data_IF_100741737176
#
_entry.id   IF_100741737176
#
_cell.length_a   1.000
_cell.length_b   1.000
_cell.length_c   1.000
_cell.angle_alpha   90.00
_cell.angle_beta   90.00
_cell.angle_gamma   90.00
#
_symmetry.space_group_name_H-M   'P 1'
#
loop_
_entity.id
_entity.type
_entity.pdbx_description
1 polymer ?
#
# COMPACT_ATOMS: atom_id res chain seq x y z
N UNK A 1 3.32 0.85 -2.21
CA UNK A 1 2.56 0.42 -1.45
C UNK A 1 3.42 0.59 -0.09
N UNK A 2 2.66 1.14 1.05
CA UNK A 2 3.06 0.94 2.45
C UNK A 2 3.08 -0.27 3.01
N UNK A 3 4.15 -1.01 2.38
CA UNK A 3 4.50 -2.53 3.12
C UNK A 3 4.75 -2.30 4.68
N UNK A 4 5.32 -1.50 5.33
CA UNK A 4 5.71 -1.42 6.83
C UNK A 4 4.70 -1.10 7.75
N UNK A 5 3.56 -0.39 6.67
CA UNK A 5 2.05 -0.01 7.47
C UNK A 5 1.58 -1.42 7.64
N UNK A 6 1.34 -2.01 6.31
CA UNK A 6 0.82 -3.41 6.56
C UNK A 6 0.80 -4.08 7.75
N UNK A 7 2.29 -4.30 7.94
CA UNK A 7 3.27 -4.92 8.64
C UNK A 7 3.16 -5.00 9.73
N UNK A 8 3.08 -3.60 10.50
CA UNK A 8 2.13 -3.12 11.58
C UNK A 8 0.97 -3.36 11.64
N UNK A 9 0.29 -3.09 10.84
CA UNK A 9 -1.25 -3.51 11.29
C UNK A 9 -1.47 -5.14 11.69
N UNK A 10 -0.91 -6.03 10.83
CA UNK A 10 -0.69 -7.34 10.97
C UNK A 10 0.03 -7.85 12.47
N UNK A 11 0.76 -6.97 12.95
CA UNK A 11 1.64 -7.68 14.20
C UNK A 11 0.81 -6.85 15.10
N UNK A 12 -0.01 -5.63 15.40
CA UNK A 12 -0.73 -5.42 16.36
C UNK A 12 -2.37 -6.22 16.19
N UNK A 13 -2.44 -7.34 15.38
CA UNK A 13 -3.77 -7.91 14.89
C UNK A 13 -3.49 -9.71 15.53
N UNK A 14 -2.20 -9.51 15.62
CA UNK A 14 -1.39 -10.85 16.43
C UNK A 14 -1.47 -10.65 17.42
N UNK A 15 -1.23 -9.52 17.70
CA UNK A 15 -1.22 -9.62 19.68
C UNK A 15 -2.47 -8.90 20.03
N UNK A 16 -3.78 -8.17 19.44
CA UNK A 16 -4.80 -8.51 19.60
C UNK A 16 -5.62 -9.94 19.82
N UNK A 17 -5.38 -10.85 19.08
CA UNK A 17 -5.70 -12.21 18.67
C UNK A 17 -5.16 -12.69 19.93
N UNK A 18 -4.07 -12.52 20.73
CA UNK A 18 -3.04 -13.15 21.57
C UNK A 18 -4.15 -12.52 22.70
N UNK A 19 -4.17 -11.15 23.05
CA UNK A 19 -5.45 -11.03 24.38
C UNK A 19 -6.82 -11.21 24.07
N UNK A 20 -7.16 -11.32 23.15
CA UNK A 20 -8.59 -12.20 22.88
C UNK A 20 -8.41 -13.90 23.36
N UNK A 21 -7.78 -14.44 23.29
CA UNK A 21 -7.10 -15.86 23.76
C UNK A 21 -6.73 -16.21 24.88
N UNK A 22 -6.02 -15.06 25.57
CA UNK A 22 -5.88 -14.72 27.31
C UNK A 22 -6.95 -14.49 27.47
N UNK A 23 -7.95 -13.94 27.56
CA UNK A 23 -10.03 -12.83 28.06
C UNK A 23 -10.78 -14.18 27.93
N UNK A 24 -10.77 -15.22 26.90
CA UNK A 24 -11.05 -16.40 27.09
C UNK A 24 -10.91 -17.60 28.02
N UNK A 25 -9.45 -17.92 27.65
CA UNK A 25 -9.06 -18.25 29.27
C UNK A 25 -9.41 -18.08 30.61
N UNK A 26 -9.60 -16.73 30.66
CA UNK A 26 -10.12 -16.02 32.20
C UNK A 26 -11.54 -16.37 31.99
N UNK A 27 -12.25 -16.35 30.76
CA UNK A 27 -14.34 -16.65 30.92
C UNK A 27 -13.91 -17.89 31.30
N UNK A 28 -13.48 -19.25 30.55
CA UNK A 28 -13.55 -20.71 30.82
C UNK A 28 -13.06 -20.95 32.38
N UNK A 29 -12.21 -20.25 32.65
CA UNK A 29 -11.91 -20.48 34.28
C UNK A 29 -12.78 -20.01 35.09
N UNK A 30 -13.67 -19.11 34.92
CA UNK A 30 -14.53 -18.43 35.56
C UNK A 30 -15.81 -19.04 35.23
N UNK A 31 -16.00 -20.04 34.98
CA UNK A 31 -17.16 -21.36 34.54
C UNK A 31 -18.14 -20.61 33.50
N UNK A 32 -18.26 -19.41 33.08
CA UNK A 32 -18.80 -19.33 32.38
C UNK A 32 -19.06 -19.52 30.52
N UNK A 33 -18.19 -20.40 30.59
CA UNK A 33 -18.15 -20.99 29.16
C UNK A 33 -17.75 -22.52 29.35
N UNK A 34 -18.42 -23.64 28.69
CA UNK A 34 -17.52 -24.52 28.18
C UNK A 34 -16.17 -24.57 27.81
N UNK A 35 -15.67 -25.80 27.77
CA UNK A 35 -14.85 -26.15 26.70
C UNK A 35 -15.27 -26.30 25.60
N UNK A 36 -16.13 -27.05 24.99
CA UNK A 36 -16.17 -26.73 23.82
C UNK A 36 -16.45 -25.79 23.36
N UNK A 37 -17.12 -25.08 23.88
CA UNK A 37 -17.09 -23.35 23.37
C UNK A 37 -15.80 -22.67 23.12
N UNK A 38 -15.00 -22.51 24.59
CA UNK A 38 -13.68 -22.44 24.46
C UNK A 38 -13.07 -22.85 22.80
N UNK A 39 -12.90 -24.45 22.89
CA UNK A 39 -11.91 -24.92 21.72
C UNK A 39 -12.67 -24.66 20.74
N UNK A 40 -14.32 -24.36 20.54
CA UNK A 40 -14.32 -23.88 18.80
C UNK A 40 -13.41 -22.53 18.56
N UNK A 41 -14.02 -21.23 19.51
CA UNK A 41 -13.53 -20.09 19.36
C UNK A 41 -12.02 -19.92 19.45
N UNK A 42 -11.38 -20.85 20.42
CA UNK A 42 -9.87 -21.18 20.22
C UNK A 42 -8.91 -21.25 18.89
N UNK A 43 -10.25 -22.41 18.31
CA UNK A 43 -9.42 -22.99 17.02
C UNK A 43 -9.32 -21.98 16.02
N UNK A 44 -10.54 -20.89 16.05
CA UNK A 44 -10.98 -19.33 15.00
C UNK A 44 -10.02 -19.00 15.13
N UNK A 45 -9.50 -18.34 16.35
CA UNK A 45 -8.45 -17.56 16.87
C UNK A 45 -6.94 -18.30 15.93
N UNK A 46 -6.92 -19.89 15.96
CA UNK A 46 -5.26 -20.09 15.68
C UNK A 46 -5.62 -20.10 14.29
N UNK A 47 -6.49 -20.27 13.55
CA UNK A 47 -7.08 -20.22 11.73
C UNK A 47 -6.35 -18.64 12.13
N UNK A 48 -7.04 -17.71 12.32
CA UNK A 48 -6.61 -16.38 11.95
C UNK A 48 -5.51 -16.29 12.24
N UNK A 49 -4.94 -16.24 13.19
CA UNK A 49 -3.52 -15.92 13.79
C UNK A 49 -2.16 -17.19 12.47
N UNK A 50 -3.09 -18.16 11.95
CA UNK A 50 -1.98 -18.50 10.90
C UNK A 50 -1.98 -18.26 10.08
N UNK A 51 -3.51 -17.54 9.11
CA UNK A 51 -3.40 -16.59 7.80
C UNK A 51 -2.44 -15.41 8.27
N UNK A 52 -2.30 -14.39 9.16
CA UNK A 52 -2.11 -13.65 9.36
C UNK A 52 -0.43 -13.78 9.49
N UNK A 53 -0.01 -14.66 10.33
CA UNK A 53 1.56 -15.25 10.02
C UNK A 53 1.91 -15.21 8.50
N UNK A 54 1.09 -16.12 8.15
CA UNK A 54 1.82 -16.59 6.50
C UNK A 54 1.92 -15.53 5.74
N UNK A 55 0.92 -14.36 5.71
CA UNK A 55 1.01 -13.53 5.47
C UNK A 55 2.38 -12.12 5.63
N UNK A 56 1.93 -12.22 6.71
CA UNK A 56 3.08 -11.34 7.63
C UNK A 56 5.01 -11.99 6.65
N UNK A 57 5.09 -13.52 6.43
CA UNK A 57 6.10 -14.15 5.95
C UNK A 57 6.13 -13.96 4.65
N UNK A 58 4.94 -13.76 3.76
CA UNK A 58 4.88 -13.43 2.24
C UNK A 58 5.38 -11.81 2.03
N UNK A 59 4.83 -11.07 2.72
CA UNK A 59 5.50 -9.38 2.76
C UNK A 59 6.77 -9.31 2.95
N UNK A 60 7.48 -9.91 3.97
CA UNK A 60 8.75 -10.24 4.15
C UNK A 60 9.21 -10.66 3.31
N UNK A 61 9.06 -11.50 2.60
CA UNK A 61 9.79 -11.98 1.31
C UNK A 61 9.67 -11.15 0.24
N UNK A 62 8.86 -10.77 0.00
CA UNK A 62 8.90 -9.55 -1.05
C UNK A 62 9.29 -8.48 -1.28
N UNK A 63 9.21 -8.07 0.15
CA UNK A 63 9.94 -7.16 0.24
C UNK A 63 12.29 -7.10 0.19
N UNK A 64 11.98 -8.53 0.96
CA UNK A 64 13.67 -8.81 0.78
C UNK A 64 14.10 -8.68 -1.20
N UNK A 65 13.41 -9.89 -1.41
CA UNK A 65 13.14 -9.77 -3.24
C UNK A 65 13.72 -8.32 -3.82
N UNK A 66 12.64 -7.24 -3.30
CA UNK A 66 12.46 -5.80 -4.02
C UNK A 66 13.88 -5.32 -3.66
N UNK A 67 14.25 -5.43 -2.38
CA UNK A 67 15.90 -4.66 -1.63
C UNK A 67 16.76 -5.56 -2.94
N UNK A 68 16.63 -6.70 -3.11
CA UNK A 68 17.94 -7.35 -3.99
C UNK A 68 17.97 -7.02 -5.61
N UNK A 69 16.27 -7.00 -6.03
CA UNK A 69 15.87 -6.30 -7.34
C UNK A 69 16.84 -5.49 -7.67
N UNK A 70 16.26 -4.20 -6.85
CA UNK A 70 17.00 -2.65 -6.59
C UNK A 70 18.33 -2.96 -6.71
N UNK A 71 18.77 -3.55 -6.16
CA UNK A 71 20.62 -3.61 -5.78
C UNK A 71 20.88 -4.12 -7.06
N UNK A 72 20.55 -4.85 -7.75
CA UNK A 72 20.63 -5.67 -8.73
C UNK A 72 20.69 -4.28 -10.55
N UNK A 73 19.72 -3.60 -9.91
CA UNK A 73 19.32 -2.72 -11.13
C UNK A 73 20.29 -1.35 -10.96
N UNK A 74 21.13 -1.25 -9.40
CA UNK A 74 21.67 -0.56 -9.18
C UNK A 74 23.00 -0.57 -10.07
N UNK A 75 23.23 -1.66 -10.05
CA UNK A 75 24.85 -2.37 -10.11
C UNK A 75 24.76 -2.28 -12.05
N UNK A 76 23.85 -2.84 -12.07
CA UNK A 76 23.94 -2.42 -14.17
C UNK A 76 23.79 -1.30 -14.80
N UNK A 77 23.03 0.09 -13.79
CA UNK A 77 23.49 1.02 -14.14
C UNK A 77 25.30 1.60 -14.14
N UNK A 78 25.31 1.29 -12.46
CA UNK A 78 26.97 1.43 -12.70
C UNK A 78 27.51 1.27 -13.66
N UNK A 79 27.23 -0.13 -14.26
CA UNK A 79 28.04 -0.77 -15.25
C UNK A 79 28.29 0.11 -16.55
N UNK A 80 26.67 -0.20 -16.79
CA UNK A 80 26.84 0.86 -18.61
C UNK A 80 27.27 1.82 -18.48
N UNK A 81 27.34 3.03 -16.97
CA UNK A 81 28.20 4.26 -16.77
C UNK A 81 29.73 4.04 -17.16
N UNK A 82 30.23 2.96 -16.46
CA UNK A 82 31.64 2.91 -17.11
C UNK A 82 32.04 2.28 -18.13
N UNK A 83 30.77 1.45 -18.94
CA UNK A 83 31.03 0.93 -20.38
C UNK A 83 30.79 2.45 -21.38
N UNK A 84 30.80 3.11 -21.16
CA UNK A 84 29.94 4.45 -21.56
C UNK A 84 31.10 5.20 -21.41
N UNK A 85 31.97 5.81 -20.27
CA UNK A 85 32.45 6.43 -19.84
C UNK A 85 34.22 5.57 -20.52
N UNK A 86 34.27 4.53 -20.61
CA UNK A 86 35.49 4.01 -21.62
C UNK A 86 35.26 4.01 -22.87
N UNK A 87 33.90 4.08 -23.56
CA UNK A 87 34.30 4.34 -25.28
C UNK A 87 34.12 5.44 -25.67
N UNK A 88 33.74 6.57 -24.77
CA UNK A 88 34.12 8.00 -24.56
C UNK A 88 35.44 8.06 -24.84
N UNK A 89 36.80 7.36 -23.77
CA UNK A 89 38.22 7.04 -24.03
C UNK A 89 38.59 6.60 -25.23
N UNK A 90 38.04 5.70 -25.74
CA UNK A 90 38.60 5.34 -26.70
C UNK A 90 38.44 5.63 -28.07
N UNK A 91 37.48 7.04 -27.60
CA UNK A 91 37.04 7.77 -28.73
C UNK A 91 35.85 7.10 -29.77
N UNK A 92 35.60 5.94 -29.31
CA UNK A 92 34.31 5.12 -29.95
C UNK A 92 32.80 6.11 -29.80
N UNK A 93 32.80 7.01 -28.76
CA UNK A 93 31.37 7.69 -29.27
C UNK A 93 31.84 9.41 -28.86
N UNK A 94 30.92 10.18 -29.21
CA UNK A 94 31.40 11.67 -29.53
C UNK A 94 30.81 11.92 -27.68
N UNK A 95 31.39 13.23 -27.33
CA UNK A 95 31.22 13.78 -25.63
C UNK A 95 29.83 14.18 -25.78
N UNK A 96 29.12 14.71 -26.66
CA UNK A 96 27.80 14.60 -27.16
C UNK A 96 26.43 13.94 -26.39
N UNK A 97 26.90 12.97 -27.27
CA UNK A 97 26.56 11.61 -27.31
C UNK A 97 26.61 10.93 -25.76
N UNK A 98 27.86 10.88 -25.57
CA UNK A 98 27.99 10.48 -24.11
C UNK A 98 27.42 11.19 -22.82
N UNK A 99 27.25 12.99 -23.16
CA UNK A 99 26.61 13.22 -22.07
C UNK A 99 24.98 13.07 -22.07
N UNK A 100 24.06 12.82 -23.23
CA UNK A 100 22.56 12.40 -23.17
C UNK A 100 22.27 11.18 -22.71
N UNK A 101 23.09 10.17 -22.85
CA UNK A 101 22.91 9.30 -22.33
C UNK A 101 23.41 8.83 -21.38
N UNK A 102 24.63 9.84 -20.82
CA UNK A 102 25.03 9.41 -18.90
C UNK A 102 23.96 10.28 -18.31
N UNK A 103 23.56 10.87 -18.56
CA UNK A 103 22.25 12.05 -17.78
C UNK A 103 21.03 11.14 -17.77
N UNK A 104 20.46 10.09 -18.79
CA UNK A 104 19.35 9.34 -18.35
C UNK A 104 19.90 8.35 -17.49
N UNK A 105 20.88 7.85 -17.66
CA UNK A 105 21.11 6.53 -16.99
C UNK A 105 21.41 7.34 -15.02
N UNK A 106 22.24 8.40 -14.96
CA UNK A 106 22.42 9.37 -13.78
C UNK A 106 20.77 9.09 -13.15
N UNK A 107 19.71 9.53 -13.86
CA UNK A 107 18.30 9.71 -13.33
C UNK A 107 17.92 8.35 -13.07
N UNK A 108 18.07 7.31 -13.64
CA UNK A 108 17.46 5.63 -13.22
C UNK A 108 18.25 5.65 -11.94
N UNK A 109 19.40 5.72 -11.93
CA UNK A 109 20.23 5.30 -10.87
C UNK A 109 20.50 6.23 -9.65
N UNK A 110 19.62 7.78 -9.58
CA UNK A 110 19.11 8.71 -8.69
C UNK A 110 17.81 8.02 -8.03
N UNK A 111 16.92 7.82 -8.95
CA UNK A 111 15.84 7.00 -9.11
C UNK A 111 15.69 5.53 -7.95
N UNK A 112 16.40 4.76 -8.39
CA UNK A 112 16.68 4.03 -7.68
C UNK A 112 17.16 4.28 -5.71
N UNK A 113 18.21 4.62 -5.69
CA UNK A 113 18.57 5.32 -5.04
C UNK A 113 18.02 5.86 -4.02
N UNK A 114 16.90 6.53 -4.45
CA UNK A 114 16.21 7.36 -3.55
C UNK A 114 14.73 6.71 -3.38
N UNK A 115 14.60 5.48 -4.05
CA UNK A 115 13.77 4.25 -3.84
C UNK A 115 14.05 3.25 -2.43
N UNK A 116 15.64 3.33 -2.18
CA UNK A 116 15.69 2.48 -1.46
C UNK A 116 16.44 2.78 0.01
N UNK A 117 16.62 4.69 -0.18
CA UNK A 117 16.50 5.34 0.71
C UNK A 117 15.19 5.73 1.68
N UNK A 118 14.40 6.11 1.17
CA UNK A 118 12.85 6.15 1.48
C UNK A 118 12.29 4.99 2.03
N UNK A 119 12.74 4.12 1.43
CA UNK A 119 12.02 2.42 2.05
C UNK A 119 12.71 1.92 3.48
N UNK A 120 14.00 2.88 3.86
CA UNK A 120 14.88 2.54 4.75
C UNK A 120 13.97 3.89 6.09
N UNK A 121 14.31 5.03 5.48
CA UNK A 121 13.42 6.14 6.06
C UNK A 121 12.03 5.60 6.75
N UNK A 122 10.97 4.55 5.91
CA UNK A 122 10.03 4.37 6.82
C UNK A 122 9.89 3.85 7.82
N UNK A 123 10.83 2.66 7.47
CA UNK A 123 11.12 1.92 8.49
C UNK A 123 11.85 2.13 9.70
N UNK A 124 12.26 3.11 9.90
CA UNK A 124 12.97 3.80 11.23
C UNK A 124 11.50 4.79 11.65
N UNK A 125 10.91 5.59 10.70
CA UNK A 125 9.67 6.58 11.37
C UNK A 125 8.61 5.69 11.92
N UNK A 126 8.00 4.32 11.50
CA UNK A 126 7.37 3.23 12.22
C UNK A 126 8.01 3.07 13.05
N UNK A 127 9.31 2.56 13.38
CA UNK A 127 9.58 2.02 14.59
C UNK A 127 9.64 3.10 15.90
N UNK A 128 10.15 4.58 15.45
CA UNK A 128 10.03 5.67 16.18
C UNK A 128 8.23 5.71 17.28
N UNK A 129 7.79 5.95 15.81
CA UNK A 129 6.20 6.19 16.29
C UNK A 129 5.85 4.97 17.21
N UNK A 130 6.10 3.61 17.08
CA UNK A 130 5.74 2.72 17.90
C UNK A 130 6.37 2.42 19.24
N UNK A 131 7.41 2.75 19.31
CA UNK A 131 8.26 3.18 20.50
C UNK A 131 7.25 4.12 21.28
N UNK A 132 6.79 5.45 20.91
CA UNK A 132 6.63 5.91 21.73
C UNK A 132 4.91 5.87 22.30
N UNK A 133 3.96 5.01 21.02
CA UNK A 133 2.57 4.77 21.91
C UNK A 133 3.12 3.50 22.89
N UNK A 134 4.41 2.80 22.97
CA UNK A 134 4.69 2.24 23.93
C UNK A 134 5.07 2.81 25.30
N UNK A 135 6.03 4.01 24.95
CA UNK A 135 5.53 4.58 26.20
C UNK A 135 4.81 5.23 26.67
N UNK A 136 3.53 5.65 25.98
CA UNK A 136 2.52 6.35 26.30
C UNK A 136 1.72 5.48 26.98
N UNK A 137 1.37 3.95 26.68
CA UNK A 137 0.67 2.85 27.27
C UNK A 137 1.68 2.76 28.77
N UNK A 138 2.79 2.91 28.76
CA UNK A 138 3.36 2.24 30.19
C UNK A 138 2.97 3.13 31.14
N UNK A 139 2.98 4.73 30.95
CA UNK A 139 2.41 5.58 32.01
C UNK A 139 0.86 5.71 32.64
N UNK A 140 -0.19 4.62 31.84
CA UNK A 140 -1.22 4.92 32.03
C UNK A 140 -1.42 4.05 33.38
N UNK A 141 -0.64 2.84 33.64
CA UNK A 141 -0.98 1.75 34.82
C UNK A 141 -0.76 2.28 36.37
N UNK A 142 0.22 3.39 36.33
CA UNK A 142 -0.25 4.13 37.74
C UNK A 142 -1.27 5.54 38.13
N UNK A 143 -2.69 4.57 38.32
CA UNK A 143 -3.19 5.83 38.83
C UNK A 143 -4.67 5.08 38.81
N UNK A 144 -4.78 4.17 39.63
CA UNK A 144 -6.23 3.75 40.50
C UNK A 144 -6.35 4.38 41.51
N UNK A 145 -7.33 5.26 41.84
CA UNK A 145 -8.37 5.18 42.98
C UNK A 145 -9.41 6.49 42.86
N UNK A 146 -10.66 6.08 42.73
CA UNK A 146 -11.66 6.76 43.24
C UNK A 146 -12.33 8.08 43.07
N UNK A 147 -13.40 8.31 42.29
CA UNK A 147 -14.74 8.54 43.11
C UNK A 147 -15.51 9.05 41.89
N UNK A 148 -16.80 8.50 41.18
CA UNK A 148 -18.31 8.90 41.80
C UNK A 148 -18.60 11.03 40.88
N UNK A 149 -19.54 10.35 39.59
CA UNK A 149 -20.19 11.24 39.31
C UNK A 149 -21.65 11.81 40.03
N UNK A 150 -21.71 13.03 39.69
CA UNK A 150 -23.00 12.84 38.59
C UNK A 150 -23.24 14.68 37.90
N UNK A 151 -24.08 14.33 37.02
CA UNK A 151 -25.39 15.35 35.90
C UNK A 151 -25.08 16.66 35.09
N UNK A 152 -25.42 17.44 34.54
CA UNK A 152 -26.98 17.22 34.04
C UNK A 152 -27.01 17.59 32.44
N UNK A 153 -27.62 17.67 31.56
CA UNK A 153 -28.19 18.61 30.52
C UNK A 153 -27.64 19.65 29.72
N UNK A 154 -28.70 19.23 28.16
CA UNK A 154 -29.10 20.46 27.67
C UNK A 154 -27.40 21.60 26.78
N UNK A 155 -28.16 21.69 25.47
CA UNK A 155 -29.24 21.51 24.73
C UNK A 155 -28.34 21.91 23.11
N UNK A 156 -29.57 21.56 21.80
CA UNK A 156 -29.77 22.15 20.53
C UNK A 156 -28.69 22.51 19.06
N UNK A 157 -28.67 21.64 18.49
CA UNK A 157 -28.97 22.33 17.00
C UNK A 157 -28.24 23.33 16.60
N UNK A 158 -27.40 22.76 15.47
CA UNK A 158 -27.76 23.95 13.97
C UNK A 158 -27.09 23.26 13.46
N UNK A 159 -27.99 23.46 11.69
CA UNK A 159 -27.49 23.09 10.60
C UNK A 159 -26.24 23.83 9.46
N UNK A 160 -25.65 23.08 8.36
CA UNK A 160 -25.68 23.48 7.31
C UNK A 160 -24.44 22.92 6.45
N UNK A 161 -24.94 22.40 5.76
CA UNK A 161 -24.47 22.11 4.09
C UNK A 161 -22.99 22.98 3.65
N UNK A 162 -22.46 22.20 2.94
CA UNK A 162 -21.41 22.80 2.08
C UNK A 162 -20.54 21.42 1.31
N UNK A 163 -21.44 21.32 -0.06
CA UNK A 163 -20.65 20.68 -1.32
C UNK A 163 -19.16 21.64 -1.34
N UNK A 164 -18.32 21.04 -1.83
CA UNK A 164 -17.03 21.58 -2.38
C UNK A 164 -16.68 20.57 -3.78
N UNK A 165 -16.87 20.99 -4.43
CA UNK A 165 -16.48 21.52 -6.23
C UNK A 165 -15.09 21.48 -6.45
N UNK A 166 -13.97 20.73 -6.65
CA UNK A 166 -12.81 20.70 -6.99
C UNK A 166 -12.70 20.67 -8.26
N UNK A 167 -11.84 21.56 -9.08
CA UNK A 167 -11.63 22.12 -10.27
C UNK A 167 -10.36 22.13 -10.68
N UNK A 168 -10.15 21.36 -11.65
CA UNK A 168 -8.92 22.06 -12.83
C UNK A 168 -7.24 22.02 -12.38
N UNK A 169 -6.50 20.81 -12.60
CA UNK A 169 -5.03 20.85 -13.07
C UNK A 169 -4.69 22.07 -14.28
N UNK A 170 -3.98 22.30 -14.36
CA UNK A 170 -3.34 22.75 -15.75
C UNK A 170 -2.37 22.31 -16.38
N UNK A 171 -2.34 22.10 -17.84
CA UNK A 171 -1.89 21.81 -19.35
C UNK A 171 -0.59 22.34 -19.13
N UNK A 172 0.36 21.36 -19.45
CA UNK A 172 1.70 21.83 -19.89
C UNK A 172 1.35 20.63 -21.11
N UNK A 173 2.48 21.06 -22.31
CA UNK A 173 2.10 20.30 -23.95
C UNK A 173 3.47 19.83 -24.15
N UNK A 174 3.14 18.43 -24.58
CA UNK A 174 4.10 17.85 -26.24
C UNK A 174 5.34 17.14 -25.69
N UNK A 175 5.03 15.58 -25.77
CA UNK A 175 5.71 15.04 -25.50
C UNK A 175 5.62 13.58 -26.06
N UNK A 176 4.64 13.59 -27.47
CA UNK A 176 4.24 11.77 -27.88
C UNK A 176 3.29 11.09 -27.00
N UNK A 177 1.99 11.94 -26.52
CA UNK A 177 1.44 10.62 -26.14
C UNK A 177 0.82 9.88 -27.34
N UNK A 178 0.93 8.66 -27.15
CA UNK A 178 0.49 7.40 -27.88
C UNK A 178 -1.00 7.58 -27.31
N UNK A 179 -1.88 8.42 -28.41
CA UNK A 179 -3.51 8.38 -28.38
C UNK A 179 -3.80 7.91 -27.54
N UNK A 180 -4.29 7.20 -26.59
CA UNK A 180 -4.60 6.39 -25.37
C UNK A 180 -6.09 6.62 -25.48
N UNK A 181 -6.25 4.98 -26.40
CA UNK A 181 -7.88 5.04 -26.73
C UNK A 181 -8.53 3.84 -25.97
N UNK A 182 -9.99 3.47 -25.68
CA UNK A 182 -10.07 2.92 -25.28
C UNK A 182 -10.08 1.43 -25.36
N UNK A 183 -9.79 0.43 -24.45
CA UNK A 183 -9.21 -1.45 -25.01
C UNK A 183 -10.28 -1.51 -24.03
N UNK A 184 -11.39 -1.45 -24.03
CA UNK A 184 -12.67 -2.27 -23.46
C UNK A 184 -12.41 -3.92 -23.75
N UNK A 185 -12.62 -4.99 -22.91
CA UNK A 185 -12.56 -6.48 -23.14
C UNK A 185 -14.22 -6.50 -23.80
N UNK A 186 -15.20 -6.13 -23.30
CA UNK A 186 -16.24 -6.39 -23.77
C UNK A 186 -16.89 -5.82 -25.18
N UNK A 187 -16.13 -4.72 -25.96
CA UNK A 187 -16.16 -4.05 -27.03
C UNK A 187 -14.93 -4.19 -27.67
N UNK A 188 -14.18 -4.38 -28.17
CA UNK A 188 -12.55 -4.19 -28.84
C UNK A 188 -12.30 -3.69 -29.48
N UNK A 189 -13.71 -3.07 -30.69
CA UNK A 189 -13.59 -2.13 -31.59
C UNK A 189 -13.85 -0.61 -31.30
N UNK A 190 -14.00 -0.57 -29.65
CA UNK A 190 -14.03 0.85 -29.63
C UNK A 190 -12.57 1.86 -29.60
N UNK A 191 -12.52 2.55 -29.86
CA UNK A 191 -10.94 3.66 -30.04
C UNK A 191 -11.91 4.96 -29.43
N UNK A 192 -12.74 5.62 -28.67
CA UNK A 192 -13.36 6.74 -28.34
C UNK A 192 -11.63 6.81 -27.28
N UNK A 193 -10.80 8.17 -27.26
CA UNK A 193 -10.44 8.43 -26.22
C UNK A 193 -10.30 9.69 -24.66
N UNK A 194 -11.78 9.42 -24.69
CA UNK A 194 -12.49 10.21 -23.70
C UNK A 194 -12.20 9.17 -22.08
N UNK A 195 -11.31 8.58 -21.58
CA UNK A 195 -10.98 7.42 -20.81
C UNK A 195 -11.59 7.82 -19.26
N UNK A 196 -12.59 6.69 -18.91
CA UNK A 196 -13.15 7.20 -18.03
C UNK A 196 -12.17 6.59 -16.82
N UNK A 197 -12.15 5.14 -16.70
CA UNK A 197 -11.70 4.39 -16.01
C UNK A 197 -10.56 3.58 -16.42
N UNK A 198 -9.80 2.77 -16.02
CA UNK A 198 -8.47 2.14 -16.38
C UNK A 198 -9.05 0.73 -15.19
N UNK A 199 -9.28 -0.84 -15.66
CA UNK A 199 -9.04 -1.55 -14.97
C UNK A 199 -8.46 -2.72 -15.54
N UNK A 200 -8.23 -3.53 -14.54
CA UNK A 200 -7.20 -4.73 -14.83
C UNK A 200 -7.86 -5.97 -15.08
N UNK A 201 -7.54 -6.29 -16.78
CA UNK A 201 -8.22 -7.41 -16.72
C UNK A 201 -7.24 -8.53 -17.87
N UNK A 202 -7.27 -9.50 -17.42
CA UNK A 202 -6.16 -10.62 -18.04
C UNK A 202 -4.55 -10.40 -18.17
N UNK A 203 -4.69 -10.16 -16.24
CA UNK A 203 -3.08 -9.98 -16.64
C UNK A 203 -2.76 -8.14 -17.07
N UNK A 204 -3.28 -7.30 -17.60
CA UNK A 204 -3.20 -6.21 -18.16
C UNK A 204 -4.49 -4.60 -17.65
N UNK A 205 -3.08 -3.92 -17.38
CA UNK A 205 -4.27 -2.73 -17.27
C UNK A 205 -4.88 -2.00 -18.57
N UNK A 206 -5.86 -2.22 -18.52
CA UNK A 206 -6.53 -1.80 -19.69
C UNK A 206 -7.93 -0.38 -19.86
N UNK A 207 -7.56 0.61 -20.57
CA UNK A 207 -8.41 1.98 -20.73
C UNK A 207 -9.68 1.84 -21.30
N UNK A 208 -10.57 2.32 -20.33
CA UNK A 208 -12.51 1.82 -20.91
C UNK A 208 -12.34 3.38 -20.66
N UNK A 209 -13.36 4.35 -21.68
CA UNK A 209 -14.01 5.41 -22.44
C UNK A 209 -15.51 5.39 -21.26
N UNK A 210 -15.50 6.85 -21.49
CA UNK A 210 -17.15 6.78 -20.30
C UNK A 210 -18.02 6.25 -20.93
N UNK A 211 -18.31 6.45 -22.17
CA UNK A 211 -19.53 5.42 -22.98
C UNK A 211 -19.30 4.15 -22.50
N UNK A 212 -18.51 3.52 -22.59
CA UNK A 212 -18.35 1.60 -22.34
C UNK A 212 -18.27 1.62 -20.82
N UNK A 213 -18.25 2.36 -20.11
CA UNK A 213 -18.12 2.54 -18.57
C UNK A 213 -19.75 2.73 -18.56
N UNK A 214 -20.10 3.88 -18.68
CA UNK A 214 -21.26 3.81 -18.26
C UNK A 214 -22.09 2.74 -18.68
N UNK A 215 -22.00 2.03 -20.22
CA UNK A 215 -22.71 0.66 -20.23
C UNK A 215 -22.55 -0.91 -19.12
N UNK A 216 -20.91 -0.32 -19.39
CA UNK A 216 -20.92 -1.79 -18.22
C UNK A 216 -21.66 -1.37 -16.77
N UNK A 217 -21.64 -0.01 -16.35
CA UNK A 217 -22.07 0.31 -15.24
C UNK A 217 -23.91 0.16 -14.84
N UNK A 218 -24.55 0.26 -15.81
CA UNK A 218 -25.92 -0.39 -16.09
C UNK A 218 -26.33 -1.58 -16.68
N UNK A 219 -25.54 -2.44 -16.58
CA UNK A 219 -25.55 -4.07 -16.52
C UNK A 219 -24.88 -4.63 -15.37
N UNK A 220 -25.72 -5.39 -15.09
CA UNK A 220 -25.49 -6.51 -13.78
C UNK A 220 -24.84 -7.37 -13.87
N UNK A 221 -23.72 -7.42 -14.02
CA UNK A 221 -22.22 -8.03 -14.39
C UNK A 221 -21.23 -8.27 -13.23
N UNK A 222 -21.86 -9.69 -12.51
CA UNK A 222 -21.06 -9.68 -11.16
C UNK A 222 -19.75 -10.72 -11.65
N UNK A 223 -18.94 -9.74 -11.25
CA UNK A 223 -16.91 -10.31 -11.55
C UNK A 223 -16.60 -11.73 -11.15
N UNK A 224 -17.80 -12.96 -10.57
CA UNK A 224 -17.59 -14.16 -10.25
C UNK A 224 -18.07 -14.65 -11.36
N UNK A 225 -18.27 -14.68 -12.24
CA UNK A 225 -18.75 -15.38 -13.90
C UNK A 225 -18.08 -15.55 -14.83
N UNK A 226 -16.39 -15.33 -14.29
CA UNK A 226 -15.68 -15.56 -15.63
C UNK A 226 -14.19 -16.51 -14.86
#
# INVERSE_FOLDING_TARGET
MNSTKAMSILEDLLKSLERERESLKHILLSGRISHETFDLLNKRIDKTASIASELEGALKEEESFWKETLLKGNKVFETLLIELEHKLLLGEIEKEEYQRNSEIIIDGLNSIRNQIEENERRKETVIMTLQQVKKASSDMENEKELKQSPSTHRSENSARKNRKKVKNVPKDEKGGILEVHCMNPWNPECRNTDIEVSIYYDGRMVPICRRCWEEIANKDVEWSSL
#
